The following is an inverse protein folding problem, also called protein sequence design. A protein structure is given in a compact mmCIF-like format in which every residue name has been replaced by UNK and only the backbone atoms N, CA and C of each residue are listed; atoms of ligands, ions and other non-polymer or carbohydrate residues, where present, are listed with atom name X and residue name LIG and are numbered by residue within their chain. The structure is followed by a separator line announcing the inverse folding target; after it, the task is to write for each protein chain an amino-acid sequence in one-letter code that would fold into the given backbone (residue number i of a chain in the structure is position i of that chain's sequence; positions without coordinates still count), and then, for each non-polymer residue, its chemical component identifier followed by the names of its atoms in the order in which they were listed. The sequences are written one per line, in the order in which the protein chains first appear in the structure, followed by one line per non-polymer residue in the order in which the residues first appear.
data_IF_154787307944
#
_entry.id   IF_154787307944
#
_cell.length_a   1.000
_cell.length_b   1.000
_cell.length_c   1.000
_cell.angle_alpha   90.00
_cell.angle_beta   90.00
_cell.angle_gamma   90.00
#
_symmetry.space_group_name_H-M   'P 1'
#
loop_
_entity.id
_entity.type
_entity.pdbx_description
1 polymer ?
#
# COMPACT_ATOMS: atom_id res chain seq x y z
N UNK A 1 19.21 -20.00 60.91
CA UNK A 1 17.75 -19.76 60.31
C UNK A 1 17.58 -18.66 60.88
N UNK A 2 17.13 -17.98 59.98
CA UNK A 2 15.80 -16.30 59.70
C UNK A 2 17.30 -15.19 60.08
N UNK A 3 17.59 -14.65 58.95
CA UNK A 3 17.55 -13.18 58.48
C UNK A 3 17.20 -12.59 57.15
N UNK A 4 16.65 -11.99 56.81
CA UNK A 4 16.97 -10.75 55.65
C UNK A 4 16.05 -11.88 54.60
N UNK A 5 14.99 -11.33 53.55
CA UNK A 5 15.10 -9.90 53.18
C UNK A 5 13.78 -9.64 53.52
N UNK A 6 13.05 -9.01 53.94
CA UNK A 6 12.42 -8.03 54.02
C UNK A 6 12.90 -6.85 53.17
N UNK A 7 12.14 -6.27 51.89
CA UNK A 7 12.47 -5.04 51.32
C UNK A 7 12.96 -5.42 49.51
N UNK A 8 12.59 -5.75 48.82
CA UNK A 8 12.31 -5.04 47.42
C UNK A 8 11.31 -5.08 46.46
N UNK A 9 10.43 -4.28 47.24
CA UNK A 9 9.39 -3.22 46.77
C UNK A 9 9.88 -2.54 45.72
N UNK A 10 10.47 -2.43 44.61
CA UNK A 10 10.92 -2.18 43.38
C UNK A 10 10.34 -1.93 42.47
N UNK A 11 9.41 -0.93 43.02
CA UNK A 11 8.96 0.19 41.29
C UNK A 11 9.46 -0.91 40.29
N UNK A 12 8.73 -1.65 39.86
CA UNK A 12 8.51 -1.65 38.18
C UNK A 12 7.49 -1.12 37.52
N UNK A 13 7.97 0.34 37.22
CA UNK A 13 7.54 0.96 36.67
C UNK A 13 6.85 0.71 35.18
N UNK A 14 5.81 0.38 35.07
CA UNK A 14 5.25 -0.33 33.72
C UNK A 14 5.54 0.32 32.93
N UNK A 15 6.70 0.25 32.06
CA UNK A 15 6.70 0.46 30.45
C UNK A 15 5.56 -0.24 29.80
N UNK A 16 4.58 0.11 29.78
CA UNK A 16 3.13 -0.18 28.67
C UNK A 16 3.65 0.28 27.58
N UNK A 17 3.98 -1.51 26.56
CA UNK A 17 4.06 -0.81 24.94
C UNK A 17 2.84 -0.01 24.90
N UNK A 18 3.19 1.11 24.21
CA UNK A 18 2.03 2.06 23.67
C UNK A 18 2.28 1.10 22.31
N UNK A 19 1.07 0.64 22.49
CA UNK A 19 0.41 -0.37 20.80
C UNK A 19 0.12 0.92 20.10
N UNK A 20 0.79 0.98 19.57
CA UNK A 20 0.29 2.19 17.88
C UNK A 20 -0.73 1.44 17.25
N UNK A 21 -1.94 2.03 17.65
CA UNK A 21 -3.13 1.67 16.63
C UNK A 21 -3.26 2.21 15.92
N UNK A 22 -2.76 1.14 14.78
CA UNK A 22 -2.98 0.81 13.50
C UNK A 22 -4.22 1.89 13.16
N UNK A 23 -4.27 3.31 12.90
CA UNK A 23 -5.55 3.89 12.10
C UNK A 23 -5.64 2.93 10.68
N UNK A 24 -6.84 2.50 10.65
CA UNK A 24 -7.66 1.43 9.44
C UNK A 24 -7.92 2.82 8.77
N UNK A 25 -7.42 1.98 7.46
CA UNK A 25 -7.22 3.01 6.13
C UNK A 25 -9.05 3.76 5.49
N UNK A 26 -8.99 4.23 5.16
CA UNK A 26 -10.98 4.97 5.00
C UNK A 26 -10.73 4.76 3.37
N UNK A 27 -10.73 3.65 2.49
CA UNK A 27 -11.13 3.97 1.06
C UNK A 27 -12.46 3.50 0.82
N UNK A 28 -13.25 4.12 0.05
CA UNK A 28 -14.70 3.68 -0.08
C UNK A 28 -14.38 3.84 -2.02
N UNK A 29 -15.60 2.76 -2.41
CA UNK A 29 -15.43 2.38 -3.56
C UNK A 29 -16.70 1.95 -4.06
N UNK A 30 -17.44 3.01 -5.26
CA UNK A 30 -18.45 2.93 -5.64
C UNK A 30 -19.98 2.30 -4.12
N UNK A 31 -19.49 3.33 -3.14
CA UNK A 31 -20.14 3.77 -1.70
C UNK A 31 -19.93 2.77 -0.81
N UNK A 32 -18.92 1.79 -0.87
CA UNK A 32 -18.66 0.24 -0.04
C UNK A 32 -17.13 0.74 0.43
N UNK A 33 -17.48 0.66 2.10
CA UNK A 33 -16.13 0.91 2.67
C UNK A 33 -15.52 -0.03 2.53
N UNK A 34 -14.14 -0.22 1.73
CA UNK A 34 -13.49 -1.40 1.89
C UNK A 34 -12.36 -2.13 2.95
N UNK A 35 -12.11 -3.16 3.27
CA UNK A 35 -11.47 -3.63 4.46
C UNK A 35 -10.03 -3.66 4.28
N UNK A 36 -9.48 -4.23 5.03
CA UNK A 36 -7.63 -3.65 5.03
C UNK A 36 -8.03 -4.96 3.57
N UNK A 37 -8.23 -6.23 3.56
CA UNK A 37 -7.43 -7.09 2.70
C UNK A 37 -7.97 -6.66 0.96
N UNK A 38 -8.93 -5.92 1.23
CA UNK A 38 -9.66 -5.10 -0.73
C UNK A 38 -8.98 -4.09 -0.78
N UNK A 39 -8.39 -3.69 0.39
CA UNK A 39 -7.70 -2.33 -0.25
C UNK A 39 -6.19 -2.66 -0.71
N UNK A 40 -5.50 -3.65 0.26
CA UNK A 40 -4.34 -4.33 0.27
C UNK A 40 -4.27 -4.60 -1.37
N UNK A 41 -5.45 -5.34 -2.17
CA UNK A 41 -5.78 -6.15 -3.44
C UNK A 41 -5.62 -5.22 -4.77
N UNK A 42 -6.08 -3.47 -3.91
CA UNK A 42 -6.21 -2.43 -4.99
C UNK A 42 -5.42 -1.84 -4.90
N UNK A 43 -3.96 -1.86 -3.76
CA UNK A 43 -2.88 -0.84 -3.99
C UNK A 43 -2.24 -1.94 -4.63
N UNK A 44 -2.22 -3.21 -4.42
CA UNK A 44 -1.26 -3.99 -5.60
C UNK A 44 -2.10 -4.34 -7.40
N UNK A 45 -3.31 -3.90 -7.69
CA UNK A 45 -3.59 -3.85 -9.03
C UNK A 45 -3.29 -2.11 -9.35
N UNK A 46 -3.42 -1.47 -9.10
CA UNK A 46 -2.98 0.38 -8.62
C UNK A 46 -1.41 0.20 -8.74
N UNK A 47 -0.26 -0.67 -8.35
CA UNK A 47 0.83 -0.61 -8.56
C UNK A 47 1.19 0.10 -7.55
N UNK A 48 0.42 1.15 -6.57
CA UNK A 48 0.06 2.30 -6.12
C UNK A 48 0.12 2.08 -4.47
N UNK A 49 -0.01 2.98 -3.55
CA UNK A 49 -0.78 3.21 -2.17
C UNK A 49 -1.70 4.66 -2.56
N UNK A 50 -2.91 3.88 -2.44
CA UNK A 50 -3.95 4.65 -3.04
C UNK A 50 -4.51 5.07 -1.31
N UNK A 51 -4.38 6.81 -1.62
CA UNK A 51 -5.06 7.29 -0.66
C UNK A 51 -6.23 7.24 -0.15
N UNK A 52 -6.75 7.39 1.24
CA UNK A 52 -7.59 7.38 2.02
C UNK A 52 -8.87 8.12 1.16
N UNK A 53 -10.14 8.29 1.03
CA UNK A 53 -10.98 8.77 -0.06
C UNK A 53 -11.67 7.98 -0.11
N UNK A 54 -13.14 8.86 -0.95
CA UNK A 54 -13.93 7.82 -2.06
C UNK A 54 -14.02 7.86 -3.19
N UNK A 55 -13.96 6.86 -3.94
CA UNK A 55 -13.68 6.50 -5.72
C UNK A 55 -15.04 6.01 -6.29
N UNK A 56 -15.03 6.35 -7.59
CA UNK A 56 -16.01 5.22 -8.04
C UNK A 56 -14.78 4.48 -9.19
N UNK A 57 -15.34 3.45 -9.48
CA UNK A 57 -14.67 2.21 -10.42
C UNK A 57 -15.34 1.71 -11.72
N UNK A 58 -15.32 2.17 -12.52
CA UNK A 58 -16.47 1.20 -14.26
C UNK A 58 -15.67 0.05 -13.93
N UNK A 59 -16.40 -1.19 -13.53
CA UNK A 59 -16.03 -2.68 -13.12
C UNK A 59 -15.41 -3.44 -14.70
N UNK A 60 -16.33 -3.05 -15.42
CA UNK A 60 -15.92 -3.44 -16.92
C UNK A 60 -14.64 -3.16 -17.76
N UNK A 61 -14.47 -1.70 -17.53
CA UNK A 61 -13.16 -0.67 -18.05
C UNK A 61 -11.81 -0.79 -16.88
N UNK A 62 -11.93 -0.52 -15.93
CA UNK A 62 -11.37 -0.48 -14.96
C UNK A 62 -11.02 1.20 -14.70
N UNK A 63 -11.69 1.60 -15.51
CA UNK A 63 -11.82 3.27 -15.71
C UNK A 63 -12.10 3.97 -13.73
N UNK A 64 -11.31 4.62 -13.36
CA UNK A 64 -11.43 5.15 -11.38
C UNK A 64 -11.47 6.73 -11.87
N UNK A 65 -12.15 7.03 -10.88
CA UNK A 65 -12.42 8.35 -10.26
C UNK A 65 -12.34 8.91 -8.96
N UNK A 66 -12.15 10.03 -8.39
CA UNK A 66 -13.20 10.19 -7.23
C UNK A 66 -14.34 10.52 -7.20
N UNK A 67 -15.13 10.11 -6.15
CA UNK A 67 -17.02 9.97 -6.21
C UNK A 67 -17.39 11.54 -6.84
N UNK A 68 -18.47 11.21 -7.43
CA UNK A 68 -19.09 11.87 -7.99
C UNK A 68 -17.79 13.40 -9.22
N UNK A 69 -16.94 12.90 -9.23
CA UNK A 69 -16.20 13.64 -10.49
C UNK A 69 -15.68 13.35 -11.74
N UNK A 70 -14.91 13.33 -12.52
CA UNK A 70 -14.41 13.12 -13.73
C UNK A 70 -13.44 11.67 -13.89
N UNK A 71 -13.47 11.38 -14.60
CA UNK A 71 -12.31 9.85 -14.50
C UNK A 71 -10.38 10.41 -14.59
N UNK A 72 -9.93 10.06 -13.99
CA UNK A 72 -8.34 10.05 -13.64
C UNK A 72 -7.85 9.56 -14.27
N UNK A 73 -8.01 7.78 -14.55
CA UNK A 73 -7.33 7.23 -15.46
C UNK A 73 -7.93 5.80 -15.28
N UNK A 74 -6.83 4.58 -15.57
CA UNK A 74 -7.39 3.10 -14.99
C UNK A 74 -6.86 2.77 -14.02
N UNK A 75 -7.28 1.74 -13.71
CA UNK A 75 -6.69 0.73 -12.66
C UNK A 75 -5.46 -0.09 -13.37
N UNK A 76 -3.90 0.36 -12.67
CA UNK A 76 -3.21 -0.23 -13.09
C UNK A 76 -1.94 0.01 -14.12
N UNK A 77 -2.49 1.59 -14.48
CA UNK A 77 -1.38 2.38 -15.56
C UNK A 77 -0.27 2.33 -14.68
N UNK A 78 0.07 2.59 -13.17
CA UNK A 78 1.05 3.36 -12.78
C UNK A 78 2.11 1.24 -12.75
N UNK A 79 1.42 0.43 -13.66
CA UNK A 79 2.31 -1.07 -13.43
C UNK A 79 2.80 -0.51 -14.66
N UNK A 80 2.38 -0.07 -15.92
CA UNK A 80 3.32 0.36 -16.64
C UNK A 80 4.01 1.09 -16.82
N UNK A 81 3.95 1.97 -16.05
CA UNK A 81 5.14 3.50 -15.94
C UNK A 81 5.96 2.47 -15.25
N UNK A 82 6.10 2.29 -14.40
CA UNK A 82 6.74 1.38 -13.62
C UNK A 82 8.03 -0.08 -14.76
N UNK A 83 7.68 -0.56 -15.82
CA UNK A 83 8.52 -0.70 -16.90
C UNK A 83 9.41 -0.04 -17.42
N UNK A 84 10.88 -0.58 -16.68
CA UNK A 84 11.90 -0.20 -17.35
C UNK A 84 12.40 0.22 -18.83
N UNK A 85 13.06 0.93 -18.89
CA UNK A 85 12.96 1.53 -20.78
C UNK A 85 13.66 0.36 -21.31
N UNK A 86 13.17 0.31 -22.85
CA UNK A 86 14.36 -0.55 -23.41
C UNK A 86 16.32 -0.53 -23.26
N UNK A 87 16.80 0.94 -23.02
CA UNK A 87 17.79 0.59 -22.68
C UNK A 87 17.97 0.04 -21.80
N UNK A 88 17.41 0.57 -20.61
CA UNK A 88 17.72 -0.40 -18.61
C UNK A 88 17.56 -1.82 -19.21
N UNK A 89 16.98 -2.35 -19.87
CA UNK A 89 16.17 -3.44 -20.16
C UNK A 89 17.42 -4.14 -20.96
N UNK A 90 18.93 -3.50 -21.87
CA UNK A 90 19.65 -3.67 -22.56
C UNK A 90 19.20 -4.49 -23.94
N UNK A 91 17.44 -3.93 -24.25
CA UNK A 91 16.94 -4.35 -25.57
C UNK A 91 17.36 -3.44 -26.80
N UNK A 92 17.67 -2.39 -26.99
CA UNK A 92 17.82 -0.97 -27.76
C UNK A 92 18.55 -1.47 -29.22
N UNK A 93 19.34 -2.90 -28.63
CA UNK A 93 20.14 -3.13 -29.35
C UNK A 93 20.00 -5.09 -30.08
N UNK A 94 19.80 -5.62 -31.11
CA UNK A 94 19.83 -7.01 -30.95
C UNK A 94 21.37 -7.77 -30.77
N UNK A 95 21.43 -8.86 -30.26
CA UNK A 95 22.57 -9.48 -30.28
C UNK A 95 23.18 -9.70 -31.95
N UNK A 96 24.59 -8.81 -32.10
CA UNK A 96 25.14 -9.11 -33.60
C UNK A 96 24.57 -8.09 -34.52
N UNK A 97 23.62 -6.96 -33.87
CA UNK A 97 23.30 -5.58 -34.80
C UNK A 97 24.73 -4.71 -34.99
N UNK A 98 25.29 -4.45 -33.75
CA UNK A 98 26.43 -3.60 -33.53
C UNK A 98 28.07 -4.02 -34.30
N UNK A 99 27.86 -5.29 -34.66
CA UNK A 99 29.17 -6.14 -35.72
C UNK A 99 28.61 -6.54 -36.37
N UNK A 100 28.33 -5.71 -37.50
CA UNK A 100 27.70 -5.88 -39.40
C UNK A 100 28.30 -4.60 -39.83
#
# INVERSE_FOLDING_TARGET
MSCRVLSLMLVCVLALPMAASARGRYVVVNGQVLGPAAVARLDRAACARIPDGRYWIDMRSGVWGYEGGVPQGRVGDNCQQRRKSLSERGLLYSPGELMR
#
